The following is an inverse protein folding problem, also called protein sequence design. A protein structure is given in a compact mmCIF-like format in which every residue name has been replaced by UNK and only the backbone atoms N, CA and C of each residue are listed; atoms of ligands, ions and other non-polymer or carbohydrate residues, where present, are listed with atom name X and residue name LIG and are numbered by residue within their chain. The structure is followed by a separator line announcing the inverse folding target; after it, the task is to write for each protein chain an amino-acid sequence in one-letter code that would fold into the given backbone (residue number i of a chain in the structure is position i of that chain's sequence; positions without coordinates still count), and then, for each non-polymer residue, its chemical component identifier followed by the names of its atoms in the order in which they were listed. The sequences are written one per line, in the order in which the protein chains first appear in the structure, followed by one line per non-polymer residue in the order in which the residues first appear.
data_IF_925505215080
#
_entry.id   IF_925505215080
#
_cell.length_a   1.000
_cell.length_b   1.000
_cell.length_c   1.000
_cell.angle_alpha   90.00
_cell.angle_beta   90.00
_cell.angle_gamma   90.00
#
_symmetry.space_group_name_H-M   'P 1'
#
loop_
_entity.id
_entity.type
_entity.pdbx_description
1 polymer ?
#
# COMPACT_ATOMS: atom_id res chain seq x y z
N UNK A 1 9.64 12.72 -6.07
CA UNK A 1 10.72 11.60 -5.10
C UNK A 1 10.75 10.64 -6.01
N UNK A 2 11.76 9.46 -6.19
CA UNK A 2 11.34 7.82 -6.36
C UNK A 2 11.41 7.24 -4.61
N UNK A 3 10.59 6.66 -4.48
CA UNK A 3 9.86 5.72 -3.36
C UNK A 3 10.94 4.61 -3.28
N UNK A 4 11.79 4.26 -1.81
CA UNK A 4 12.80 3.45 -2.21
C UNK A 4 12.26 1.75 -1.87
N UNK A 5 11.09 1.90 -1.73
CA UNK A 5 10.29 0.33 -1.39
C UNK A 5 10.38 -0.09 -3.04
N UNK A 6 10.26 -1.74 -3.27
CA UNK A 6 10.38 -2.32 -4.32
C UNK A 6 8.96 -2.72 -4.14
N UNK A 7 7.96 -2.10 -5.46
CA UNK A 7 6.67 -2.26 -5.82
C UNK A 7 6.53 -2.55 -7.00
N UNK A 8 5.41 -4.03 -7.30
CA UNK A 8 5.15 -4.47 -8.37
C UNK A 8 3.88 -4.40 -8.67
N UNK A 9 3.06 -4.69 -9.59
CA UNK A 9 1.43 -4.70 -9.92
C UNK A 9 1.24 -6.32 -10.68
N UNK A 10 0.52 -6.95 -10.41
CA UNK A 10 -0.22 -8.07 -11.22
C UNK A 10 -1.04 -7.59 -12.17
N UNK A 11 -1.41 -8.66 -13.11
CA UNK A 11 -2.22 -8.09 -14.55
C UNK A 11 -4.10 -8.10 -13.68
N UNK A 12 -4.00 -8.21 -12.28
CA UNK A 12 -5.38 -7.87 -11.87
C UNK A 12 -5.42 -6.88 -11.32
N UNK A 13 -4.66 -5.60 -11.43
CA UNK A 13 -4.28 -4.41 -10.72
C UNK A 13 -4.29 -4.31 -9.06
N UNK A 14 -3.65 -5.65 -8.35
CA UNK A 14 -2.94 -5.60 -7.20
C UNK A 14 -1.65 -5.44 -6.84
N UNK A 15 -1.62 -4.74 -6.28
CA UNK A 15 -0.40 -3.90 -5.91
C UNK A 15 0.40 -4.73 -5.01
N UNK A 16 1.72 -5.02 -4.90
CA UNK A 16 2.76 -5.73 -4.35
C UNK A 16 3.94 -5.15 -3.70
N UNK A 17 4.67 -5.20 -2.68
CA UNK A 17 5.61 -4.68 -2.52
C UNK A 17 6.36 -5.26 -1.35
N UNK A 18 7.78 -5.11 -1.00
CA UNK A 18 8.63 -5.65 -0.20
C UNK A 18 8.98 -3.92 1.17
N UNK A 19 7.96 -4.63 2.27
CA UNK A 19 8.74 -3.43 3.40
C UNK A 19 9.06 -4.65 4.13
N UNK A 20 10.65 -4.51 4.56
CA UNK A 20 12.16 -4.54 4.73
C UNK A 20 12.10 -5.57 4.66
N UNK A 21 12.01 -6.69 5.10
CA UNK A 21 12.31 -8.25 3.99
C UNK A 21 10.99 -9.32 3.63
N UNK A 22 10.13 -8.51 3.86
CA UNK A 22 8.46 -9.44 3.78
C UNK A 22 7.44 -8.86 2.73
N UNK A 23 7.77 -9.51 1.46
CA UNK A 23 5.96 -9.23 1.05
C UNK A 23 4.96 -8.81 1.47
N UNK A 24 4.16 -7.46 1.28
CA UNK A 24 2.86 -7.45 1.86
C UNK A 24 2.23 -6.50 0.41
N UNK A 25 0.98 -7.21 0.11
CA UNK A 25 -0.31 -6.71 -0.05
C UNK A 25 -0.31 -5.33 0.02
N UNK A 26 0.10 -4.49 -0.75
CA UNK A 26 -0.53 -3.22 -1.18
C UNK A 26 -2.07 -2.63 -1.14
N UNK A 27 -2.61 -3.24 -1.80
CA UNK A 27 -4.26 -3.46 -1.68
C UNK A 27 -4.60 -3.45 -3.74
N UNK A 28 -5.70 -3.70 -3.99
CA UNK A 28 -6.67 -3.87 -5.12
C UNK A 28 -7.09 -2.51 -5.79
N UNK A 29 -6.14 -1.80 -6.82
CA UNK A 29 -6.52 -0.31 -6.88
C UNK A 29 -6.83 1.47 -6.11
N UNK A 30 -6.81 0.45 -4.61
CA UNK A 30 -6.27 1.59 -3.67
C UNK A 30 -4.64 1.93 -3.30
N UNK A 31 -3.82 1.43 -4.37
CA UNK A 31 -2.11 2.07 -4.61
C UNK A 31 -2.31 3.49 -5.25
N UNK A 32 -1.63 4.09 -4.35
CA UNK A 32 -1.24 5.75 -4.86
C UNK A 32 -0.29 5.53 -6.35
N UNK A 33 -0.74 5.64 -7.36
CA UNK A 33 -0.10 5.72 -8.66
C UNK A 33 0.13 7.59 -9.22
N UNK A 34 1.73 8.07 -9.54
CA UNK A 34 2.75 7.84 -8.63
C UNK A 34 2.20 7.94 -7.15
N UNK A 35 3.33 7.37 -6.49
CA UNK A 35 3.56 7.01 -4.85
C UNK A 35 4.13 8.31 -4.64
N UNK A 36 3.77 9.37 -3.58
CA UNK A 36 3.97 10.56 -2.87
C UNK A 36 4.63 10.50 -1.93
N UNK A 37 5.03 11.23 -1.26
CA UNK A 37 5.73 11.23 0.21
C UNK A 37 4.62 11.83 1.18
N UNK A 38 4.29 11.35 2.26
CA UNK A 38 2.82 10.96 3.02
C UNK A 38 1.89 10.75 2.65
N UNK A 39 1.59 10.37 1.19
CA UNK A 39 0.66 9.29 0.77
C UNK A 39 0.04 8.22 1.88
N UNK A 40 -0.98 8.26 1.67
CA UNK A 40 -1.69 7.32 3.02
C UNK A 40 -2.75 6.46 2.76
N UNK A 41 -2.85 4.75 2.61
CA UNK A 41 -4.12 3.93 1.78
C UNK A 41 -4.41 3.01 2.75
N UNK A 42 -5.59 2.58 3.05
CA UNK A 42 -5.97 1.29 3.64
C UNK A 42 -6.93 0.76 2.08
N UNK A 43 -5.83 -0.85 2.79
CA UNK A 43 -6.23 -2.10 1.69
C UNK A 43 -7.92 -2.39 1.83
N UNK A 44 -8.28 -3.09 0.60
CA UNK A 44 -9.48 -4.04 0.94
C UNK A 44 -9.37 -4.95 2.18
N UNK A 45 -8.33 -5.55 2.30
CA UNK A 45 -8.00 -6.52 3.83
C UNK A 45 -7.99 -5.31 5.29
N UNK A 46 -8.01 -4.29 5.12
CA UNK A 46 -7.88 -3.17 6.56
C UNK A 46 -6.66 -3.12 6.49
N UNK A 47 -5.57 -2.99 5.71
CA UNK A 47 -4.19 -2.83 6.18
C UNK A 47 -4.05 -1.40 6.03
N UNK A 48 -3.25 -0.51 6.55
CA UNK A 48 -3.30 0.44 6.41
C UNK A 48 -1.63 0.61 6.43
N UNK A 49 -1.47 1.48 5.16
CA UNK A 49 -0.04 1.97 4.63
C UNK A 49 0.13 3.69 4.67
N UNK A 50 1.09 3.73 5.01
CA UNK A 50 1.95 5.61 4.95
C UNK A 50 3.44 5.62 3.82
N UNK A 51 3.57 6.70 3.31
CA UNK A 51 4.93 6.83 2.88
C UNK A 51 5.37 7.89 3.81
N UNK A 52 6.65 7.55 4.20
CA UNK A 52 7.52 8.33 4.91
C UNK A 52 9.01 8.16 4.77
N UNK A 53 9.20 9.19 4.22
CA UNK A 53 11.31 9.24 4.05
C UNK A 53 11.08 8.53 2.80
N UNK A 54 10.36 8.45 2.18
CA UNK A 54 10.01 7.70 0.71
C UNK A 54 10.17 6.30 1.15
N UNK A 55 9.93 5.53 2.01
CA UNK A 55 9.62 4.10 2.06
C UNK A 55 8.05 3.78 2.72
N UNK A 56 7.35 2.80 2.03
CA UNK A 56 6.12 2.79 2.91
C UNK A 56 6.41 1.60 3.80
N UNK A 57 5.11 2.16 4.56
CA UNK A 57 5.83 2.04 6.13
C UNK A 57 4.13 1.20 6.46
N UNK A 58 3.87 -0.03 6.85
CA UNK A 58 2.62 -0.25 7.79
C UNK A 58 2.48 0.22 8.91
N UNK A 59 1.13 0.93 8.57
CA UNK A 59 1.02 1.34 9.83
C UNK A 59 0.10 0.25 10.99
N UNK A 60 -0.22 -0.42 10.27
CA UNK A 60 -1.32 -1.73 11.23
C UNK A 60 -2.65 -1.83 10.55
N UNK A 61 -3.38 -2.83 11.21
CA UNK A 61 -4.61 -3.07 10.88
C UNK A 61 -6.24 -2.69 11.17
N UNK A 62 -7.03 -1.69 10.22
CA UNK A 62 -8.29 -1.31 10.83
C UNK A 62 -9.01 -2.58 10.42
N UNK A 63 -10.64 -2.37 11.05
CA UNK A 63 -11.59 -3.48 10.44
C UNK A 63 -11.54 -3.23 8.99
N UNK A 64 -11.56 -3.78 8.42
CA UNK A 64 -12.06 -3.55 7.08
C UNK A 64 -13.34 -2.61 6.48
N UNK A 65 -12.80 -1.26 6.29
CA UNK A 65 -14.08 -0.50 5.61
C UNK A 65 -15.06 -1.31 4.99
N UNK A 66 -15.93 -0.69 5.92
CA UNK A 66 -17.82 -1.56 5.28
C UNK A 66 -18.12 -0.58 3.82
N UNK A 67 -18.06 -1.58 2.99
CA UNK A 67 -18.07 -1.71 1.14
C UNK A 67 -20.10 -1.61 1.44
N UNK A 68 -20.30 0.14 1.32
CA UNK A 68 -22.29 -0.28 1.47
C UNK A 68 -21.95 -0.56 -0.39
N UNK A 69 -22.55 -1.53 -0.87
CA UNK A 69 -22.70 -1.55 -2.16
C UNK A 69 -24.22 -0.82 -2.16
#
# INVERSE_FOLDING_TARGET
MAINTIVWMNGSLDWFGYIGDEEMFLGHRSFPVPPEEGDEWTTEAGDMFKIIDGVITHLGKTDPPKKYW
#
